data_IF_642400541102
#
_entry.id   IF_642400541102
#
_cell.length_a   1.000
_cell.length_b   1.000
_cell.length_c   1.000
_cell.angle_alpha   90.00
_cell.angle_beta   90.00
_cell.angle_gamma   90.00
#
_symmetry.space_group_name_H-M   'P 1'
#
loop_
_entity.id
_entity.type
_entity.pdbx_description
1 polymer ?
#
# COMPACT_ATOMS: atom_id res chain seq x y z
N UNK A 1 -11.67 -16.41 -0.63
CA UNK A 1 -10.80 -15.89 -1.00
C UNK A 1 -10.98 -13.95 -1.69
N UNK A 2 -10.41 -13.46 -0.74
CA UNK A 2 -10.33 -12.25 -1.47
C UNK A 2 -9.67 -11.54 -2.62
N UNK A 3 -10.11 -10.89 -3.33
CA UNK A 3 -9.59 -10.56 -4.83
C UNK A 3 -9.26 -9.40 -5.18
N UNK A 4 -7.67 -9.04 -4.69
CA UNK A 4 -7.35 -7.64 -4.88
C UNK A 4 -6.94 -7.23 -6.30
N UNK A 5 -6.96 -5.82 -6.85
CA UNK A 5 -6.68 -5.11 -8.07
C UNK A 5 -5.76 -4.31 -8.18
N UNK A 6 -4.63 -4.69 -8.75
CA UNK A 6 -3.71 -3.63 -8.98
C UNK A 6 -3.71 -2.53 -10.10
N UNK A 7 -3.24 -2.05 -9.95
CA UNK A 7 -3.02 -0.38 -11.11
C UNK A 7 -3.93 0.76 -10.68
N UNK A 8 -3.01 2.00 -11.40
CA UNK A 8 -3.58 3.52 -11.09
C UNK A 8 -4.38 3.95 -12.41
N UNK A 9 -4.30 3.20 -13.38
CA UNK A 9 -5.21 3.75 -14.38
C UNK A 9 -6.73 3.57 -14.35
N UNK A 10 -7.58 4.23 -14.40
CA UNK A 10 -8.75 4.68 -14.10
C UNK A 10 -9.53 2.63 -14.53
N UNK A 11 -9.58 2.52 -15.28
CA UNK A 11 -9.80 1.06 -15.82
C UNK A 11 -9.65 0.00 -14.81
N UNK A 12 -8.35 0.06 -14.17
CA UNK A 12 -7.92 -0.73 -12.78
C UNK A 12 -9.11 -0.29 -11.83
N UNK A 13 -9.10 1.02 -11.23
CA UNK A 13 -9.32 1.52 -10.42
C UNK A 13 -10.73 1.13 -10.57
N UNK A 14 -11.69 1.49 -11.80
CA UNK A 14 -13.14 0.55 -11.95
C UNK A 14 -13.16 -0.60 -11.60
N UNK A 15 -12.50 -1.62 -11.82
CA UNK A 15 -12.34 -3.12 -11.56
C UNK A 15 -12.04 -3.48 -10.11
N UNK A 16 -11.18 -2.86 -9.80
CA UNK A 16 -10.85 -2.72 -7.71
C UNK A 16 -12.29 -2.50 -7.29
N UNK A 17 -13.00 -1.54 -7.62
CA UNK A 17 -13.98 -0.89 -6.95
C UNK A 17 -15.14 -2.04 -7.03
N UNK A 18 -15.15 -2.66 -8.10
CA UNK A 18 -16.44 -4.22 -8.13
C UNK A 18 -15.87 -5.36 -7.66
N UNK A 19 -14.34 -5.82 -6.74
CA UNK A 19 -14.02 -6.60 -5.79
C UNK A 19 -14.00 -6.19 -4.47
N UNK A 20 -13.05 -7.14 -3.93
CA UNK A 20 -12.82 -6.89 -2.48
C UNK A 20 -11.95 -5.65 -1.93
N UNK A 21 -10.99 -5.45 -2.84
CA UNK A 21 -9.71 -4.31 -3.17
C UNK A 21 -9.10 -3.59 -3.98
N UNK A 22 -8.30 -2.78 -3.51
CA UNK A 22 -7.31 -2.37 -4.50
C UNK A 22 -5.86 -2.38 -3.68
N UNK A 23 -4.84 -2.42 -4.63
CA UNK A 23 -3.49 -2.52 -4.33
C UNK A 23 -2.60 -1.82 -4.98
N UNK A 24 -1.99 -0.52 -4.48
CA UNK A 24 -1.33 0.43 -4.83
C UNK A 24 -0.13 -0.24 -4.82
N UNK A 25 0.59 0.61 -6.51
CA UNK A 25 1.90 -0.09 -6.93
C UNK A 25 2.80 0.95 -6.49
N UNK A 26 2.71 1.56 -5.41
CA UNK A 26 3.97 2.71 -4.83
C UNK A 26 3.77 4.03 -5.81
N UNK A 27 4.06 4.78 -5.66
CA UNK A 27 4.33 6.41 -6.38
C UNK A 27 4.40 7.49 -5.68
N UNK A 28 4.39 8.79 -5.98
CA UNK A 28 4.54 9.53 -5.73
C UNK A 28 3.86 10.14 -4.45
N UNK A 29 3.72 10.26 -2.95
CA UNK A 29 2.56 10.22 -1.96
C UNK A 29 1.93 11.62 -2.23
N UNK A 30 1.89 12.38 -3.14
CA UNK A 30 0.88 13.10 -3.19
C UNK A 30 -0.29 12.28 -4.31
N UNK A 31 -0.24 11.56 -5.06
CA UNK A 31 -0.76 10.80 -5.93
C UNK A 31 -2.23 10.16 -5.29
N UNK A 32 -1.74 9.23 -4.41
CA UNK A 32 -2.13 8.41 -3.14
C UNK A 32 -3.54 8.72 -3.10
N UNK A 33 -3.82 10.07 -2.72
CA UNK A 33 -5.33 11.34 -1.69
C UNK A 33 -6.03 11.07 -3.42
N UNK A 34 -5.30 11.83 -4.58
CA UNK A 34 -6.06 11.49 -5.34
C UNK A 34 -6.77 9.74 -5.70
N UNK A 35 -6.08 9.32 -5.89
CA UNK A 35 -6.13 8.03 -6.08
C UNK A 35 -7.61 7.32 -5.18
N UNK A 36 -7.50 7.65 -4.02
CA UNK A 36 -8.09 6.78 -3.07
C UNK A 36 -9.72 7.75 -3.43
N UNK A 37 -9.23 9.10 -3.73
CA UNK A 37 -10.46 10.07 -3.89
C UNK A 37 -11.10 9.29 -5.21
N UNK A 38 -10.99 8.97 -5.84
CA UNK A 38 -11.37 8.18 -7.56
C UNK A 38 -11.53 7.09 -7.45
N UNK A 39 -11.28 6.36 -6.29
CA UNK A 39 -11.48 4.72 -6.34
C UNK A 39 -12.82 4.66 -5.42
N UNK A 40 -13.06 5.86 -4.20
CA UNK A 40 -14.24 5.61 -3.63
C UNK A 40 -14.98 6.24 -4.63
N UNK A 41 -15.60 7.08 -5.38
CA UNK A 41 -16.39 7.72 -6.24
C UNK A 41 -16.38 6.55 -7.38
N UNK A 42 -15.94 5.90 -7.76
CA UNK A 42 -15.79 4.52 -8.48
C UNK A 42 -17.00 3.07 -7.72
N UNK A 43 -16.49 3.36 -6.43
CA UNK A 43 -17.09 2.10 -5.72
C UNK A 43 -18.80 2.59 -5.32
N UNK A 44 -18.52 4.14 -5.09
CA UNK A 44 -20.29 4.44 -5.07
C UNK A 44 -20.86 4.51 -6.51
N UNK A 45 -20.16 5.05 -7.23
CA UNK A 45 -21.36 4.21 -8.94
C UNK A 45 -21.26 3.56 -9.24
N UNK A 46 -20.50 2.65 -8.40
CA UNK A 46 -20.90 0.85 -8.63
C UNK A 46 -21.54 0.60 -7.52
N UNK A 47 -22.41 1.49 -6.61
CA UNK A 47 -23.61 1.11 -5.58
C UNK A 47 -22.90 0.07 -4.38
N UNK A 48 -21.41 -0.18 -4.24
CA UNK A 48 -20.91 -0.62 -3.65
C UNK A 48 -20.24 -0.49 -2.27
N UNK A 49 -21.42 -0.52 -0.89
CA UNK A 49 -21.20 -0.58 0.23
C UNK A 49 -21.13 -1.89 0.88
N UNK A 50 -19.87 -1.35 1.93
CA UNK A 50 -19.29 -3.56 2.32
C UNK A 50 -17.63 -2.97 2.65
N UNK A 51 -16.90 -4.32 3.00
CA UNK A 51 -15.68 -3.98 3.45
C UNK A 51 -14.89 -3.87 2.12
N UNK A 52 -13.53 -3.43 2.31
CA UNK A 52 -12.78 -3.41 1.42
C UNK A 52 -11.17 -3.07 1.40
N UNK A 53 -10.36 -3.56 0.84
CA UNK A 53 -9.32 -3.67 1.08
C UNK A 53 -8.75 -2.42 0.44
N UNK A 54 -7.93 -1.58 1.15
CA UNK A 54 -6.64 -0.86 0.11
C UNK A 54 -5.56 -0.57 0.41
N UNK A 55 -4.44 -1.58 0.24
CA UNK A 55 -3.63 -1.96 0.33
C UNK A 55 -2.26 -0.91 0.03
N UNK A 56 -1.70 -0.67 0.38
CA UNK A 56 -0.11 1.04 -0.21
C UNK A 56 0.81 0.24 -0.08
N UNK A 57 1.96 0.76 -1.02
CA UNK A 57 3.59 0.70 -0.88
C UNK A 57 3.28 2.28 -1.06
N UNK A 58 3.82 2.88 0.48
CA UNK A 58 4.07 4.04 0.79
C UNK A 58 5.16 3.79 1.98
N UNK A 59 6.33 5.38 1.31
CA UNK A 59 6.89 5.88 2.42
C UNK A 59 6.46 6.52 3.56
N UNK A 60 5.25 6.37 4.05
CA UNK A 60 4.82 6.83 5.21
C UNK A 60 4.77 5.98 6.35
N UNK A 61 4.74 4.50 5.67
CA UNK A 61 4.59 3.40 6.17
C UNK A 61 5.93 2.93 7.12
N UNK A 62 7.10 3.81 6.96
CA UNK A 62 8.56 3.48 7.67
C UNK A 62 8.35 4.08 9.06
N UNK A 63 7.17 4.83 9.26
CA UNK A 63 6.92 5.61 10.88
C UNK A 63 5.45 5.33 11.67
N UNK A 64 5.28 5.21 13.42
CA UNK A 64 4.06 5.03 13.41
C UNK A 64 3.70 6.48 12.79
N UNK A 65 3.77 7.47 13.17
CA UNK A 65 2.74 8.75 12.50
C UNK A 65 2.36 8.75 11.45
N UNK A 66 3.19 8.01 10.25
CA UNK A 66 2.79 7.50 8.74
C UNK A 66 1.71 6.27 8.53
N UNK A 67 2.16 5.98 9.31
CA UNK A 67 0.68 4.18 9.58
C UNK A 67 -0.47 4.69 10.03
N UNK A 68 -0.30 5.93 11.02
CA UNK A 68 -1.31 6.51 11.50
C UNK A 68 -2.11 7.45 10.38
N UNK A 69 -1.35 8.50 9.89
CA UNK A 69 -2.16 9.32 8.42
C UNK A 69 -2.35 8.51 6.98
N UNK A 70 -1.96 7.30 6.97
CA UNK A 70 -2.21 6.16 6.26
C UNK A 70 -3.65 5.46 6.44
N UNK A 71 -3.75 5.07 7.89
CA UNK A 71 -4.98 4.87 8.38
C UNK A 71 -5.77 5.45 8.43
N UNK A 72 -6.05 7.00 8.57
CA UNK A 72 -7.33 7.82 8.18
C UNK A 72 -7.29 8.31 6.91
N UNK A 73 -6.33 8.39 6.45
CA UNK A 73 -7.08 7.78 4.63
C UNK A 73 -7.77 6.66 4.03
N UNK A 74 -8.31 5.61 5.29
CA UNK A 74 -9.13 4.67 4.91
C UNK A 74 -8.14 2.99 4.20
N UNK A 75 -6.77 3.72 4.41
CA UNK A 75 -5.43 2.59 4.36
C UNK A 75 -6.03 1.47 4.95
N UNK A 76 -5.87 -0.13 4.74
CA UNK A 76 -6.36 -0.67 5.40
C UNK A 76 -4.66 -1.92 5.62
N UNK A 77 -3.91 -2.06 4.87
CA UNK A 77 -2.82 -2.44 4.77
C UNK A 77 -1.72 -2.00 4.06
N UNK A 78 -0.45 -2.25 4.76
CA UNK A 78 1.03 -1.73 3.85
C UNK A 78 2.14 -2.86 3.52
N UNK A 79 2.39 -2.24 2.43
CA UNK A 79 3.32 -3.31 1.66
C UNK A 79 4.83 -2.41 1.69
N UNK A 80 5.73 -2.92 2.53
CA UNK A 80 7.04 -1.94 3.12
C UNK A 80 8.42 -3.49 2.02
N UNK A 81 9.31 -2.35 1.88
CA UNK A 81 10.32 -3.39 1.22
C UNK A 81 11.27 -2.80 1.29
N UNK A 82 12.85 -3.84 1.66
CA UNK A 82 13.72 -3.26 2.50
C UNK A 82 14.31 -2.74 1.51
N UNK A 83 14.28 -3.41 -0.38
CA UNK A 83 14.90 -3.11 -1.59
C UNK A 83 14.37 -2.73 -2.67
N UNK A 84 14.76 -1.86 -3.27
CA UNK A 84 13.92 -1.70 -4.86
C UNK A 84 14.13 -2.43 -5.46
N UNK A 85 12.57 -2.98 -5.98
CA UNK A 85 12.68 -4.47 -7.07
C UNK A 85 13.24 -4.28 -8.35
N UNK A 86 13.01 -2.84 -8.60
CA UNK A 86 13.48 -2.23 -10.28
C UNK A 86 14.94 -2.71 -10.13
N UNK A 87 15.45 -2.67 -9.17
CA UNK A 87 16.84 -2.33 -9.48
C UNK A 87 17.88 -4.22 -9.90
N UNK A 88 17.75 -4.11 -11.25
CA UNK A 88 18.48 -5.00 -12.10
C UNK A 88 19.60 -5.70 -12.00
N UNK A 89 20.20 -6.59 -11.67
CA UNK A 89 21.27 -7.56 -11.61
C UNK A 89 21.62 -8.26 -10.28
N UNK A 90 22.59 -8.76 -9.84
CA UNK A 90 22.41 -9.72 -8.84
C UNK A 90 22.84 -8.98 -7.36
N UNK A 91 21.93 -8.98 -6.51
CA UNK A 91 21.37 -8.75 -5.50
C UNK A 91 22.89 -8.71 -4.36
N UNK A 92 23.53 -7.95 -3.88
CA UNK A 92 25.31 -7.76 -3.37
C UNK A 92 24.99 -7.40 -2.48
N UNK A 93 23.65 -7.02 -1.64
CA UNK A 93 23.52 -6.53 -0.32
C UNK A 93 23.67 -8.01 1.28
N UNK A 94 24.82 -7.75 1.78
CA UNK A 94 24.61 -9.02 2.87
C UNK A 94 23.52 -9.51 3.54
N UNK A 95 23.00 -10.47 3.73
CA UNK A 95 22.20 -10.98 4.44
C UNK A 95 22.13 -10.68 5.81
N UNK A 96 23.11 -10.56 6.57
CA UNK A 96 23.31 -9.21 7.96
C UNK A 96 22.37 -8.06 7.47
N UNK A 97 22.64 -7.64 6.66
CA UNK A 97 22.06 -6.41 6.52
C UNK A 97 20.37 -6.40 6.33
N UNK A 98 19.43 -7.12 5.74
CA UNK A 98 18.56 -7.44 5.38
C UNK A 98 17.71 -7.75 6.60
N UNK A 99 18.59 -8.66 7.40
CA UNK A 99 18.08 -9.13 8.81
C UNK A 99 17.78 -7.85 9.68
N UNK A 100 18.82 -7.03 9.84
CA UNK A 100 19.25 -5.63 10.43
C UNK A 100 17.51 -5.34 10.07
N UNK A 101 17.68 -4.91 8.81
CA UNK A 101 16.27 -3.68 8.27
C UNK A 101 15.20 -4.25 8.68
N UNK A 102 14.73 -5.29 8.34
CA UNK A 102 13.38 -6.10 9.16
C UNK A 102 13.19 -6.35 10.73
N UNK A 103 14.59 -5.97 11.55
CA UNK A 103 14.60 -5.88 13.51
C UNK A 103 14.29 -4.64 12.94
N UNK A 104 14.82 -3.88 12.58
CA UNK A 104 15.07 -2.28 12.78
C UNK A 104 13.12 -1.98 12.44
N UNK A 105 12.79 -2.15 11.78
CA UNK A 105 11.61 -2.00 11.31
C UNK A 105 10.36 -2.61 12.23
N UNK A 106 10.81 -3.74 12.84
CA UNK A 106 9.94 -4.73 13.84
C UNK A 106 9.84 -4.28 15.12
N UNK A 107 11.20 -3.33 15.50
CA UNK A 107 11.12 -2.53 16.58
C UNK A 107 10.76 -0.79 16.39
N UNK A 108 10.93 -0.05 15.37
CA UNK A 108 10.57 0.94 15.57
C UNK A 108 9.39 1.55 15.10
N UNK A 109 8.63 0.46 13.91
CA UNK A 109 7.37 0.43 13.51
C UNK A 109 6.49 -0.39 14.07
N UNK A 110 6.27 -1.98 13.92
CA UNK A 110 5.60 -2.68 14.39
C UNK A 110 5.38 -2.62 15.96
N UNK A 111 5.83 -2.87 16.29
CA UNK A 111 6.11 -2.37 17.96
C UNK A 111 5.34 -1.52 18.58
N UNK A 112 5.34 -0.17 18.30
CA UNK A 112 4.90 1.04 18.12
C UNK A 112 3.08 1.47 17.97
N UNK A 113 2.47 0.68 17.13
CA UNK A 113 1.49 0.46 16.51
C UNK A 113 0.61 -0.04 17.48
#
# INVERSE_FOLDING_TARGET
>A
IPILIGGHADAALRRAARNDGWMHGGGDPEELDALITKLNQFREEAGRSGPFQIHVISIDAYTPDGIKRLEDKGVTDVIVGFRIPYIMGQDTEPLEAKIRNLEMFAENVIAKV
#
